data_IF_906383873497
#
_entry.id   IF_906383873497
#
_cell.length_a   1.000
_cell.length_b   1.000
_cell.length_c   1.000
_cell.angle_alpha   90.00
_cell.angle_beta   90.00
_cell.angle_gamma   90.00
#
_symmetry.space_group_name_H-M   'P 1'
#
loop_
_entity.id
_entity.type
_entity.pdbx_description
1 polymer ?
#
# COMPACT_ATOMS: atom_id res chain seq x y z
N UNK A 1 -4.30 14.62 11.49
CA UNK A 1 -3.59 13.22 12.24
C UNK A 1 -4.32 12.72 10.96
N UNK A 2 -3.78 11.78 10.30
CA UNK A 2 -4.88 10.61 9.36
C UNK A 2 -5.84 9.88 10.18
N UNK A 3 -6.66 9.19 9.47
CA UNK A 3 -8.21 8.68 9.91
C UNK A 3 -7.80 7.27 9.70
N UNK A 4 -8.16 6.43 11.10
CA UNK A 4 -7.64 5.27 11.01
C UNK A 4 -8.99 4.28 11.92
N UNK A 5 -8.51 3.50 11.59
CA UNK A 5 -9.41 1.84 12.25
C UNK A 5 -8.52 0.89 13.08
N UNK A 6 -8.99 1.15 14.68
CA UNK A 6 -7.86 0.29 15.10
C UNK A 6 -8.38 -1.14 15.46
N UNK A 7 -8.02 -2.23 15.22
CA UNK A 7 -8.79 -3.63 15.42
C UNK A 7 -7.87 -4.41 16.31
N UNK A 8 -8.11 -4.54 17.70
CA UNK A 8 -7.70 -5.09 18.91
C UNK A 8 -7.05 -6.65 18.46
N UNK A 9 -5.87 -7.59 18.70
CA UNK A 9 -5.51 -8.85 18.84
C UNK A 9 -6.66 -9.55 19.71
N UNK A 10 -7.19 -10.44 19.38
CA UNK A 10 -7.74 -11.55 20.13
C UNK A 10 -6.96 -12.76 20.53
N UNK A 11 -5.44 -12.55 20.30
CA UNK A 11 -4.63 -13.45 20.85
C UNK A 11 -3.91 -12.91 22.00
N UNK A 12 -4.01 -13.42 23.26
CA UNK A 12 -3.07 -12.98 24.48
C UNK A 12 -1.55 -13.02 23.93
N UNK A 13 -0.95 -14.08 22.95
CA UNK A 13 0.18 -14.34 22.68
C UNK A 13 1.19 -13.32 21.54
N UNK A 14 0.26 -12.61 21.20
CA UNK A 14 0.34 -11.33 20.16
C UNK A 14 0.20 -10.20 20.42
N UNK A 15 -0.44 -9.98 21.48
CA UNK A 15 -0.64 -8.74 22.46
C UNK A 15 0.10 -7.53 22.29
N UNK A 16 1.32 -7.33 21.62
CA UNK A 16 2.31 -6.55 21.87
C UNK A 16 2.27 -6.35 20.39
N UNK A 17 2.40 -7.64 19.20
CA UNK A 17 2.44 -6.62 17.54
C UNK A 17 1.27 -6.20 17.10
N UNK A 18 1.46 -5.23 16.07
CA UNK A 18 0.68 -4.06 15.38
C UNK A 18 0.96 -4.31 14.04
N UNK A 19 -0.26 -4.67 12.96
CA UNK A 19 0.33 -4.79 11.42
C UNK A 19 -0.79 -3.22 11.11
N UNK A 20 0.12 -2.70 10.62
CA UNK A 20 -0.26 -1.44 9.95
C UNK A 20 -0.44 -1.43 8.31
N UNK A 21 -2.02 -1.43 8.38
CA UNK A 21 -2.43 -1.29 6.55
C UNK A 21 -2.62 -0.44 6.11
N UNK A 22 -1.73 -0.24 4.62
CA UNK A 22 -1.85 1.14 3.86
C UNK A 22 -2.56 0.82 2.66
N UNK A 23 -3.67 1.43 2.15
CA UNK A 23 -4.59 1.09 0.71
C UNK A 23 -3.68 1.80 -0.34
N UNK A 24 -4.38 1.24 -1.40
CA UNK A 24 -3.58 1.81 -2.70
C UNK A 24 -3.82 3.02 -3.11
N UNK A 25 -4.11 3.32 -4.72
CA UNK A 25 -4.74 4.71 -5.10
C UNK A 25 -5.85 4.27 -5.51
N UNK A 26 -6.89 5.13 -5.21
CA UNK A 26 -8.34 5.11 -5.72
C UNK A 26 -9.21 3.87 -4.93
N UNK A 27 -8.84 3.72 -3.56
CA UNK A 27 -8.88 2.61 -2.50
C UNK A 27 -8.84 3.46 -1.12
N UNK A 28 -9.34 2.80 -0.36
CA UNK A 28 -9.59 3.02 1.38
C UNK A 28 -9.38 2.15 2.14
N UNK A 29 -9.62 2.23 3.17
CA UNK A 29 -8.93 1.02 4.37
C UNK A 29 -10.26 -0.21 4.15
N UNK A 30 -10.99 0.30 3.66
CA UNK A 30 -12.13 -1.01 3.25
C UNK A 30 -11.55 -2.09 2.58
N UNK A 31 -10.52 -1.94 1.73
CA UNK A 31 -10.26 -2.71 1.06
C UNK A 31 -9.54 -4.33 1.76
N UNK A 32 -8.96 -3.94 2.83
CA UNK A 32 -8.64 -5.11 4.41
C UNK A 32 -10.04 -5.40 4.98
N UNK A 33 -10.94 -5.28 4.86
CA UNK A 33 -12.16 -5.88 5.83
C UNK A 33 -12.41 -6.96 5.59
N UNK A 34 -11.83 -7.87 4.65
CA UNK A 34 -11.91 -9.16 4.03
C UNK A 34 -10.96 -10.08 5.28
N UNK A 35 -9.99 -9.40 5.38
CA UNK A 35 -8.88 -9.76 6.29
C UNK A 35 -9.08 -9.49 7.80
N UNK A 36 -9.12 -8.61 8.15
CA UNK A 36 -9.73 -8.15 9.90
C UNK A 36 -9.70 -8.99 10.38
N UNK A 37 -10.60 -10.02 10.36
CA UNK A 37 -11.53 -11.24 11.15
C UNK A 37 -10.28 -12.35 11.13
N UNK A 38 -9.55 -12.32 10.20
CA UNK A 38 -8.21 -13.41 9.98
C UNK A 38 -7.63 -12.67 10.97
N UNK A 39 -6.52 -11.88 10.66
CA UNK A 39 -5.51 -11.51 10.90
C UNK A 39 -5.69 -10.69 12.17
N UNK A 40 -6.85 -10.51 12.42
CA UNK A 40 -7.09 -10.09 14.59
C UNK A 40 -6.59 -11.41 15.43
N UNK A 41 -6.87 -12.33 14.51
CA UNK A 41 -6.92 -13.99 16.06
C UNK A 41 -5.03 -13.61 16.01
N UNK A 42 -4.14 -13.40 15.27
CA UNK A 42 -2.46 -13.57 15.19
C UNK A 42 -1.99 -12.04 15.57
N UNK A 43 -2.63 -11.02 15.11
CA UNK A 43 -2.20 -9.20 15.46
C UNK A 43 -3.11 -8.40 16.00
N UNK A 44 -2.94 -7.32 16.64
CA UNK A 44 -3.80 -6.12 16.23
C UNK A 44 -3.15 -5.56 15.24
N UNK A 45 -4.77 -4.90 14.57
CA UNK A 45 -4.51 -4.44 13.48
C UNK A 45 -5.18 -3.03 13.15
N UNK A 46 -3.91 -2.35 12.41
CA UNK A 46 -4.48 -0.64 12.01
C UNK A 46 -4.82 -0.57 10.89
N UNK A 47 -5.62 0.20 9.97
CA UNK A 47 -6.05 0.80 8.89
C UNK A 47 -5.98 2.04 8.89
N UNK A 48 -4.96 2.57 8.09
CA UNK A 48 -5.02 4.14 7.83
C UNK A 48 -5.38 4.64 6.72
N UNK A 49 -6.32 5.72 6.72
CA UNK A 49 -6.97 6.28 5.04
C UNK A 49 -5.66 6.96 4.85
N UNK A 50 -5.05 6.87 3.89
CA UNK A 50 -4.44 7.76 3.26
C UNK A 50 -4.48 9.52 2.41
N UNK A 51 -3.89 10.21 2.45
CA UNK A 51 -4.39 12.14 2.14
C UNK A 51 -4.92 11.89 0.26
N UNK A 52 -6.33 12.44 0.87
CA UNK A 52 -7.25 12.46 -0.57
C UNK A 52 -8.18 11.09 -0.59
N UNK A 53 -8.01 9.82 -0.01
CA UNK A 53 -8.46 9.02 -0.01
C UNK A 53 -9.55 8.61 0.80
N UNK A 54 -10.60 8.08 0.97
CA UNK A 54 -11.74 7.15 2.24
C UNK A 54 -11.94 8.36 3.18
N UNK A 55 -12.24 8.48 4.01
CA UNK A 55 -12.70 9.18 5.23
C UNK A 55 -11.56 10.54 5.76
N UNK A 56 -10.60 10.35 4.75
CA UNK A 56 -9.54 11.73 5.13
C UNK A 56 -10.02 12.98 5.25
N UNK A 57 -8.71 13.38 6.32
CA UNK A 57 -9.62 15.00 6.31
C UNK A 57 -8.29 15.63 6.40
N UNK A 58 -7.31 15.46 5.74
CA UNK A 58 -5.55 16.06 5.21
C UNK A 58 -6.52 17.53 4.75
N UNK A 59 -5.73 18.97 5.12
CA UNK A 59 -6.89 20.12 4.49
C UNK A 59 -6.05 20.10 3.14
N UNK A 60 -6.62 20.72 2.04
CA UNK A 60 -6.62 20.45 0.51
C UNK A 60 -5.22 21.76 0.50
N UNK A 61 -5.30 22.32 1.45
CA UNK A 61 -3.85 24.05 1.34
C UNK A 61 -2.71 23.37 1.48
N UNK A 62 -2.19 22.00 1.93
CA UNK A 62 -1.24 21.20 2.40
C UNK A 62 -0.95 20.70 1.26
N UNK A 63 0.58 20.54 0.76
CA UNK A 63 1.12 19.97 -0.23
C UNK A 63 1.28 18.50 0.85
N UNK A 64 0.56 17.37 0.29
CA UNK A 64 0.37 16.42 0.27
C UNK A 64 1.68 15.19 -0.06
N UNK A 65 3.27 15.40 0.14
CA UNK A 65 4.03 14.92 -0.42
C UNK A 65 4.80 14.16 0.60
N UNK A 66 5.36 13.04 0.24
CA UNK A 66 6.24 11.71 1.06
C UNK A 66 6.59 12.36 2.60
N UNK A 67 6.85 13.96 2.63
CA UNK A 67 7.17 14.28 4.19
C UNK A 67 5.93 14.69 4.54
N UNK A 68 4.95 14.76 3.84
CA UNK A 68 4.06 15.41 4.61
C UNK A 68 3.48 13.97 5.34
N UNK A 69 3.70 13.03 4.46
CA UNK A 69 2.25 11.93 5.02
C UNK A 69 3.14 11.11 5.66
N UNK A 70 4.64 11.10 6.20
CA UNK A 70 5.63 10.54 6.93
C UNK A 70 5.36 11.53 8.23
N UNK A 71 5.02 12.41 8.05
CA UNK A 71 4.60 12.91 9.58
C UNK A 71 3.70 12.88 10.19
N UNK A 72 2.35 12.43 9.37
CA UNK A 72 1.15 12.19 9.76
C UNK A 72 1.26 11.10 9.96
N UNK A 73 2.08 10.20 9.86
CA UNK A 73 2.13 8.56 10.13
C UNK A 73 2.71 8.73 11.49
N UNK A 74 3.99 9.33 11.70
CA UNK A 74 4.40 9.53 12.86
C UNK A 74 3.82 10.10 14.00
N UNK A 75 2.78 11.36 13.75
CA UNK A 75 1.53 11.44 14.31
C UNK A 75 0.87 10.16 15.41
N UNK A 76 -0.03 9.57 14.03
CA UNK A 76 -0.84 7.88 14.78
C UNK A 76 0.16 7.26 15.02
N UNK A 77 1.28 6.74 14.98
CA UNK A 77 2.24 5.67 15.13
C UNK A 77 2.37 5.96 16.11
N UNK A 78 2.37 7.43 16.96
CA UNK A 78 3.05 7.91 18.18
C UNK A 78 2.23 7.11 19.09
N UNK A 79 0.90 6.84 18.82
CA UNK A 79 -0.06 6.12 20.20
C UNK A 79 0.14 5.16 20.21
N UNK A 80 0.80 4.64 19.19
CA UNK A 80 0.80 2.87 18.89
C UNK A 80 2.58 2.84 18.94
N UNK A 81 3.11 3.32 20.16
CA UNK A 81 4.39 2.94 20.14
C UNK A 81 4.91 2.00 20.87
N UNK A 82 3.85 1.52 21.95
CA UNK A 82 3.99 0.50 22.38
C UNK A 82 4.03 -0.67 21.96
N UNK A 83 3.44 -1.15 20.80
CA UNK A 83 3.23 -2.11 20.02
C UNK A 83 4.97 -2.20 19.25
N UNK A 84 4.73 -3.58 19.16
CA UNK A 84 6.11 -4.06 18.06
C UNK A 84 5.12 -3.51 16.38
N UNK A 85 5.45 -2.82 15.44
CA UNK A 85 4.64 -2.51 14.19
C UNK A 85 5.21 -3.08 13.06
N UNK A 86 4.80 -4.18 12.49
CA UNK A 86 4.92 -4.02 11.12
C UNK A 86 4.28 -3.38 9.84
N UNK A 87 4.51 -2.85 9.07
CA UNK A 87 3.77 -2.30 8.10
C UNK A 87 3.92 -2.65 7.22
N UNK A 88 2.66 -3.24 6.13
CA UNK A 88 2.48 -3.41 4.82
C UNK A 88 1.79 -2.60 4.38
N UNK A 89 2.22 -2.33 3.28
CA UNK A 89 1.84 -1.29 1.87
C UNK A 89 1.06 -1.72 0.72
N UNK A 90 0.27 -1.53 -0.22
CA UNK A 90 -0.33 -1.67 -1.07
C UNK A 90 -0.39 -1.03 -2.32
N UNK A 91 0.70 -1.24 -3.30
CA UNK A 91 0.72 -0.55 -4.46
C UNK A 91 1.34 1.10 -4.00
N UNK A 92 0.33 2.07 -3.93
CA UNK A 92 0.74 3.92 -3.43
C UNK A 92 1.20 3.61 -2.22
N UNK A 93 0.20 2.87 -1.52
CA UNK A 93 0.44 2.51 0.19
C UNK A 93 2.03 1.35 0.42
N UNK A 94 2.02 1.13 -0.55
CA UNK A 94 3.74 0.32 -0.42
C UNK A 94 4.56 1.14 -0.72
N UNK A 95 4.64 2.42 -1.67
CA UNK A 95 5.35 3.28 -1.84
C UNK A 95 5.84 4.16 -0.63
N UNK A 96 4.49 4.47 0.09
CA UNK A 96 4.35 5.03 1.40
C UNK A 96 5.14 4.47 2.63
N UNK A 97 4.53 3.06 2.68
CA UNK A 97 5.29 2.28 3.66
C UNK A 97 7.04 2.02 3.80
N UNK A 98 7.34 1.81 2.84
CA UNK A 98 8.80 1.60 1.93
C UNK A 98 9.46 3.18 2.60
N UNK A 99 8.74 4.83 1.83
CA UNK A 99 9.49 5.80 2.68
C UNK A 99 9.22 5.81 3.94
N UNK A 100 8.39 5.45 4.51
CA UNK A 100 8.22 5.75 5.94
C UNK A 100 9.42 4.66 6.94
N UNK A 101 9.63 3.30 6.31
CA UNK A 101 10.38 2.32 6.80
C UNK A 101 12.09 3.10 6.85
N UNK A 102 12.23 4.13 6.02
CA UNK A 102 13.81 4.98 5.43
C UNK A 102 14.03 5.70 6.53
N UNK A 103 12.62 6.77 6.55
CA UNK A 103 12.62 7.88 7.06
C UNK A 103 11.43 8.22 8.18
N UNK A 104 11.19 7.59 8.63
CA UNK A 104 10.07 7.49 9.89
C UNK A 104 10.52 7.43 11.02
N UNK A 105 10.06 8.23 12.26
CA UNK A 105 10.79 8.47 13.54
C UNK A 105 10.45 7.12 14.56
N UNK A 106 8.96 6.54 13.91
CA UNK A 106 8.96 5.37 15.13
C UNK A 106 9.42 4.07 14.21
N UNK A 107 10.07 3.46 14.96
CA UNK A 107 10.40 1.84 14.52
C UNK A 107 10.17 1.02 13.74
N UNK A 108 9.88 0.62 13.03
CA UNK A 108 9.71 -0.31 12.65
C UNK A 108 10.24 -2.15 13.23
N UNK A 109 9.35 -3.24 12.90
CA UNK A 109 10.24 -4.25 13.12
C UNK A 109 9.87 -5.14 11.88
N UNK A 110 9.48 -5.06 10.93
CA UNK A 110 8.98 -5.29 9.67
C UNK A 110 8.39 -4.59 8.72
N UNK A 111 8.51 -5.04 7.51
CA UNK A 111 7.60 -4.30 6.15
C UNK A 111 7.16 -5.26 5.16
N UNK A 112 6.10 -5.27 5.22
CA UNK A 112 5.61 -6.11 4.06
C UNK A 112 5.17 -4.96 2.80
N UNK A 113 5.72 -5.30 1.42
CA UNK A 113 5.41 -4.28 0.31
C UNK A 113 4.69 -5.48 -0.62
N UNK A 114 3.54 -5.00 -1.18
CA UNK A 114 2.39 -5.69 -2.03
C UNK A 114 2.86 -4.75 -3.06
N UNK A 115 2.79 -5.80 -4.16
CA UNK A 115 2.97 -4.74 -5.89
C UNK A 115 3.66 -3.13 -5.75
N UNK A 116 4.76 -2.71 -4.76
CA UNK A 116 5.38 -1.47 -4.80
C UNK A 116 6.89 -1.24 -5.34
N UNK A 117 7.30 -0.26 -5.48
CA UNK A 117 8.39 0.31 -6.25
C UNK A 117 8.95 1.42 -5.36
N UNK A 118 10.41 0.93 -5.33
CA UNK A 118 11.02 2.00 -4.85
C UNK A 118 10.78 3.42 -5.60
N UNK A 119 10.41 3.72 -6.82
CA UNK A 119 10.13 4.96 -7.21
C UNK A 119 11.04 4.59 -8.58
N UNK A 120 11.15 6.12 -9.28
CA UNK A 120 11.59 5.85 -10.98
C UNK A 120 13.17 6.63 -10.55
N UNK A 121 13.96 5.70 -10.99
CA UNK A 121 15.57 5.94 -11.43
C UNK A 121 15.57 6.94 -12.21
N UNK A 122 15.44 7.00 -13.89
CA UNK A 122 15.36 7.46 -14.79
C UNK A 122 14.69 8.71 -14.92
N UNK A 123 15.11 10.10 -14.46
CA UNK A 123 14.62 11.41 -14.98
C UNK A 123 13.98 11.71 -16.19
N UNK A 124 13.79 11.02 -17.31
CA UNK A 124 12.96 11.20 -18.32
C UNK A 124 12.06 10.12 -18.48
N UNK A 125 11.72 8.94 -17.96
CA UNK A 125 10.69 8.08 -17.39
C UNK A 125 10.07 8.65 -16.09
N UNK A 126 10.65 9.17 -15.37
CA UNK A 126 9.79 10.31 -14.15
C UNK A 126 9.05 11.37 -14.52
N UNK A 127 9.97 12.55 -15.70
CA UNK A 127 9.09 12.90 -16.40
C UNK A 127 8.15 12.69 -17.01
N UNK A 128 8.30 11.64 -17.52
CA UNK A 128 6.78 11.00 -18.19
C UNK A 128 5.91 10.27 -17.47
N UNK A 129 6.14 10.10 -16.48
CA UNK A 129 5.53 9.81 -15.80
C UNK A 129 4.34 10.95 -15.09
N UNK A 130 5.17 11.52 -14.44
CA UNK A 130 4.53 12.90 -13.70
C UNK A 130 3.29 13.73 -14.79
N UNK A 131 3.72 13.64 -16.21
CA UNK A 131 2.95 14.34 -17.38
C UNK A 131 1.36 13.11 -17.37
N UNK A 132 1.73 11.74 -17.11
CA UNK A 132 0.54 10.68 -17.30
C UNK A 132 -0.28 10.84 -15.81
N UNK A 133 0.50 11.03 -14.56
CA UNK A 133 -0.13 11.80 -13.69
C UNK A 133 -1.31 12.94 -13.70
N UNK A 134 -0.26 13.83 -13.99
CA UNK A 134 -1.20 15.05 -14.63
C UNK A 134 -1.97 14.65 -15.24
N UNK A 135 -2.28 14.53 -16.40
CA UNK A 135 -3.22 14.01 -17.49
C UNK A 135 -4.44 13.13 -16.86
N UNK A 136 -4.26 12.08 -15.22
CA UNK A 136 -5.05 11.49 -14.74
C UNK A 136 -6.26 12.15 -14.25
N UNK A 137 -5.12 13.25 -13.36
CA UNK A 137 -5.85 14.39 -12.52
C UNK A 137 -6.86 15.04 -13.21
N UNK A 138 -6.36 15.62 -14.72
CA UNK A 138 -7.15 16.43 -15.33
C UNK A 138 -8.55 15.47 -15.76
N UNK A 139 -8.33 14.19 -15.96
CA UNK A 139 -9.09 13.34 -16.36
C UNK A 139 -10.59 13.24 -14.87
N UNK A 140 -10.02 13.21 -13.66
CA UNK A 140 -10.88 13.16 -12.74
C UNK A 140 -11.30 14.35 -12.25
N UNK A 141 -10.68 15.39 -12.73
CA UNK A 141 -11.35 16.98 -12.91
C UNK A 141 -12.65 17.48 -13.28
N UNK A 142 -12.06 16.83 -14.75
CA UNK A 142 -12.83 17.51 -15.78
C UNK A 142 -13.90 16.69 -15.99
N UNK A 143 -14.17 15.04 -15.78
CA UNK A 143 -14.73 13.90 -16.61
C UNK A 143 -15.35 13.48 -15.39
N UNK A 144 -14.41 13.68 -13.99
CA UNK A 144 -15.23 13.33 -13.08
C UNK A 144 -15.18 11.46 -12.47
N UNK A 145 -15.55 11.39 -11.67
CA UNK A 145 -15.15 9.87 -11.15
C UNK A 145 -15.16 8.69 -11.74
N UNK A 146 -16.96 8.21 -12.52
CA UNK A 146 -17.43 7.59 -13.41
C UNK A 146 -16.08 7.42 -14.45
N UNK A 147 -15.93 8.52 -15.38
CA UNK A 147 -15.17 8.50 -16.28
C UNK A 147 -14.20 7.89 -16.20
N UNK A 148 -13.50 7.97 -14.76
CA UNK A 148 -12.07 7.83 -14.72
C UNK A 148 -12.02 6.06 -14.27
N UNK A 149 -13.18 5.85 -13.66
CA UNK A 149 -12.98 4.79 -13.02
C UNK A 149 -13.17 3.36 -14.03
N UNK A 150 -13.97 3.91 -14.93
CA UNK A 150 -14.31 3.14 -16.29
C UNK A 150 -12.89 2.65 -17.21
N UNK A 151 -12.46 3.69 -16.84
CA UNK A 151 -10.61 3.53 -17.68
C UNK A 151 -9.73 2.84 -16.96
N UNK A 152 -10.11 3.43 -15.55
CA UNK A 152 -8.83 2.58 -14.68
C UNK A 152 -8.99 1.13 -14.71
N UNK A 153 -10.11 0.48 -14.68
CA UNK A 153 -10.16 -0.97 -14.26
C UNK A 153 -9.95 -1.51 -15.64
N UNK A 154 -9.85 -0.79 -16.72
CA UNK A 154 -9.15 -1.50 -18.12
C UNK A 154 -8.05 -1.22 -18.49
N UNK A 155 -7.54 -0.83 -17.35
CA UNK A 155 -5.89 -1.07 -17.37
C UNK A 155 -5.36 -2.68 -17.29
N UNK A 156 -4.19 -2.47 -18.19
CA UNK A 156 -3.76 -4.28 -17.91
C UNK A 156 -2.78 -4.80 -16.57
N UNK A 157 -2.68 -3.50 -16.23
CA UNK A 157 -2.69 -4.05 -14.42
C UNK A 157 -3.73 -4.53 -13.68
N UNK A 158 -5.04 -4.55 -14.30
CA UNK A 158 -5.98 -5.53 -13.72
C UNK A 158 -6.75 -6.38 -14.16
N UNK A 159 -6.41 -6.51 -15.01
CA UNK A 159 -6.87 -7.97 -16.40
C UNK A 159 -7.06 -8.93 -15.52
N UNK A 160 -6.28 -9.66 -14.23
CA UNK A 160 -7.05 -10.80 -14.09
C UNK A 160 -7.95 -10.70 -12.93
N UNK A 161 -8.17 -9.91 -12.88
CA UNK A 161 -9.62 -9.44 -11.59
C UNK A 161 -10.87 -9.87 -12.53
N UNK A 162 -10.94 -9.97 -13.79
CA UNK A 162 -11.84 -11.00 -14.44
C UNK A 162 -11.74 -12.24 -13.98
N UNK A 163 -10.50 -12.77 -13.98
CA UNK A 163 -11.04 -14.22 -13.91
C UNK A 163 -10.76 -14.71 -12.20
N UNK A 164 -10.08 -13.85 -11.43
CA UNK A 164 -9.83 -14.02 -10.36
C UNK A 164 -11.03 -13.86 -9.13
N UNK A 165 -11.35 -13.04 -9.41
CA UNK A 165 -12.81 -12.15 -8.22
C UNK A 165 -13.68 -12.67 -8.68
N UNK A 166 -14.75 -12.48 -7.74
CA UNK A 166 -16.34 -12.83 -7.91
C UNK A 166 -16.91 -11.54 -8.76
N UNK A 167 -18.06 -11.21 -9.44
CA UNK A 167 -18.44 -10.18 -9.90
C UNK A 167 -19.10 -9.25 -8.62
N UNK A 168 -19.66 -10.24 -7.57
CA UNK A 168 -20.08 -9.51 -6.34
C UNK A 168 -18.76 -8.50 -5.55
N UNK A 169 -17.46 -9.42 -6.22
CA UNK A 169 -16.55 -8.69 -5.07
C UNK A 169 -15.48 -7.32 -6.11
N UNK A 170 -16.18 -7.17 -7.60
CA UNK A 170 -15.44 -6.62 -8.47
C UNK A 170 -16.52 -5.43 -8.19
N UNK A 171 -18.30 -5.91 -8.57
CA UNK A 171 -18.48 -4.66 -7.99
C UNK A 171 -18.41 -3.74 -6.45
N UNK A 172 -18.38 -4.62 -5.59
CA UNK A 172 -18.47 -4.15 -4.37
C UNK A 172 -16.68 -2.93 -4.60
N UNK A 173 -15.45 -3.72 -5.10
CA UNK A 173 -14.28 -2.58 -5.53
C UNK A 173 -14.81 -1.36 -6.34
N UNK A 174 -15.98 -1.69 -7.06
CA UNK A 174 -16.05 -0.83 -8.18
C UNK A 174 -16.30 0.22 -7.42
N UNK A 175 -17.92 -0.04 -6.56
CA UNK A 175 -18.31 0.58 -5.75
C UNK A 175 -17.27 1.89 -4.83
N UNK A 176 -16.38 1.31 -3.91
CA UNK A 176 -15.28 1.70 -2.79
C UNK A 176 -14.54 2.74 -3.85
N UNK A 177 -14.45 2.29 -5.83
CA UNK A 177 -13.68 3.52 -6.15
C UNK A 177 -14.57 4.54 -6.76
N UNK A 178 -15.60 4.53 -6.88
CA UNK A 178 -16.84 5.59 -7.24
C UNK A 178 -17.55 6.26 -5.96
N UNK A 179 -16.99 5.63 -4.93
CA UNK A 179 -17.68 6.67 -3.56
C UNK A 179 -16.16 7.96 -3.39
N UNK A 180 -15.19 7.75 -4.16
CA UNK A 180 -13.99 8.46 -4.00
C UNK A 180 -14.27 9.93 -4.22
N UNK A 181 -13.73 10.90 -3.71
CA UNK A 181 -13.70 12.13 -4.28
C UNK A 181 -12.72 12.92 -5.06
N UNK A 182 -13.06 12.88 -6.80
CA UNK A 182 -12.03 12.83 -7.47
C UNK A 182 -11.11 14.38 -7.69
N UNK A 183 -11.62 15.40 -7.19
CA UNK A 183 -10.63 16.54 -6.75
C UNK A 183 -9.40 16.71 -5.74
N UNK A 184 -10.06 15.62 -4.62
CA UNK A 184 -9.11 15.19 -3.81
C UNK A 184 -7.40 13.86 -4.30
N UNK A 185 -8.43 13.10 -4.97
CA UNK A 185 -7.82 12.65 -6.17
C UNK A 185 -6.64 13.10 -6.57
N UNK A 186 -7.43 13.82 -7.68
CA UNK A 186 -6.38 14.30 -8.72
C UNK A 186 -5.26 15.50 -8.17
N UNK A 187 -5.69 15.55 -6.63
CA UNK A 187 -4.68 16.56 -5.77
C UNK A 187 -3.37 15.08 -5.49
N UNK A 188 -3.87 14.12 -4.85
CA UNK A 188 -2.99 12.42 -4.30
C UNK A 188 -2.43 12.36 -5.49
N UNK A 189 -2.56 12.05 -6.67
CA UNK A 189 -1.88 11.96 -8.19
C UNK A 189 -0.55 13.13 -8.40
N UNK A 190 -1.34 14.63 -7.78
CA UNK A 190 0.14 15.92 -8.05
C UNK A 190 0.78 15.78 -6.94
N UNK A 191 0.47 15.39 -6.03
CA UNK A 191 1.19 15.69 -4.96
C UNK A 191 1.99 14.34 -4.24
N UNK A 192 2.29 13.29 -4.57
CA UNK A 192 2.51 11.88 -3.83
C UNK A 192 2.22 10.72 -4.97
N UNK A 193 1.76 11.60 -6.34
CA UNK A 193 2.00 10.35 -7.32
C UNK A 193 3.28 9.55 -7.74
N UNK A 194 3.26 8.56 -8.30
CA UNK A 194 4.57 7.68 -8.67
C UNK A 194 5.52 8.47 -9.27
N UNK A 195 5.39 9.59 -10.27
CA UNK A 195 6.86 10.56 -10.68
C UNK A 195 7.14 11.55 -9.21
N UNK A 196 6.08 12.16 -8.79
CA UNK A 196 6.75 12.49 -7.82
C UNK A 196 7.52 11.81 -6.65
N UNK A 197 7.48 10.70 -6.18
CA UNK A 197 8.34 10.11 -5.68
C UNK A 197 9.41 9.89 -5.83
N UNK A 198 10.26 10.26 -4.61
CA UNK A 198 11.63 10.03 -4.43
C UNK A 198 12.22 8.67 -4.61
N UNK A 199 13.31 8.72 -5.53
CA UNK A 199 13.75 7.94 -5.83
C UNK A 199 14.96 7.26 -4.17
N UNK A 200 14.04 5.70 -4.58
CA UNK A 200 15.15 5.43 -2.83
C UNK A 200 15.66 4.05 -3.16
N UNK A 201 15.77 3.65 -4.54
CA UNK A 201 16.65 2.46 -4.98
C UNK A 201 17.92 2.89 -4.24
N UNK A 202 19.15 4.12 -4.11
CA UNK A 202 20.06 3.93 -3.74
C UNK A 202 20.22 3.72 -1.86
N UNK A 203 19.02 3.60 -1.45
CA UNK A 203 18.93 3.93 0.02
C UNK A 203 18.15 1.95 0.51
N UNK A 204 17.78 1.56 -0.43
CA UNK A 204 17.09 0.37 -0.18
C UNK A 204 18.18 -0.89 1.08
N UNK A 205 19.62 -0.71 0.45
CA UNK A 205 20.88 -1.19 1.36
C UNK A 205 20.77 -1.00 2.95
N UNK A 206 19.83 0.42 3.29
CA UNK A 206 20.05 0.70 4.45
C UNK A 206 18.95 0.19 5.60
N UNK A 207 18.04 -0.61 4.73
CA UNK A 207 16.88 -1.38 5.62
C UNK A 207 17.52 -2.62 6.22
N UNK A 208 17.56 -2.38 7.54
CA UNK A 208 18.34 -3.34 8.38
C UNK A 208 17.11 -4.19 9.32
N UNK A 209 15.51 -3.93 8.92
CA UNK A 209 14.44 -4.71 9.23
C UNK A 209 14.10 -5.51 8.35
N UNK A 210 13.36 -6.74 8.46
CA UNK A 210 13.31 -7.70 7.57
C UNK A 210 12.23 -6.90 6.54
N UNK A 211 12.11 -7.54 5.40
CA UNK A 211 11.36 -7.08 4.73
C UNK A 211 10.16 -8.65 3.79
N UNK A 212 9.59 -8.36 3.04
CA UNK A 212 8.33 -9.28 3.10
C UNK A 212 7.91 -8.80 1.60
N UNK A 213 7.97 -9.15 0.33
CA UNK A 213 7.56 -8.33 -0.79
C UNK A 213 6.87 -9.65 -1.62
N UNK A 214 5.27 -8.99 -1.71
CA UNK A 214 4.06 -10.10 -2.18
C UNK A 214 4.08 -9.19 -3.78
N UNK A 215 3.83 -10.20 -4.09
CA UNK A 215 3.31 -9.96 -6.28
C UNK A 215 2.48 -10.96 -6.52
N UNK A 216 1.76 -10.38 -7.08
CA UNK A 216 1.37 -11.86 -8.43
C UNK A 216 1.77 -11.88 -9.57
N UNK A 217 1.81 -12.83 -9.76
CA UNK A 217 2.43 -14.25 -11.30
C UNK A 217 2.40 -13.15 -12.50
N UNK A 218 0.82 -12.84 -12.74
CA UNK A 218 0.91 -12.33 -13.98
C UNK A 218 0.79 -10.67 -13.73
N UNK A 219 1.41 -9.87 -13.26
CA UNK A 219 2.20 -8.64 -12.95
C UNK A 219 3.64 -8.59 -13.13
N UNK A 220 3.88 -9.35 -14.13
CA UNK A 220 5.43 -9.04 -14.90
C UNK A 220 6.26 -8.41 -14.12
N UNK A 221 5.82 -6.87 -14.38
CA UNK A 221 6.43 -6.05 -14.20
C UNK A 221 6.74 -5.73 -12.77
N UNK A 222 5.80 -5.96 -11.45
CA UNK A 222 6.12 -5.67 -10.27
C UNK A 222 6.73 -7.34 -9.71
N UNK A 223 7.05 -8.18 -10.81
CA UNK A 223 8.13 -9.37 -10.28
C UNK A 223 9.37 -8.79 -10.63
N UNK A 224 9.80 -8.27 -11.68
CA UNK A 224 10.44 -7.82 -12.02
C UNK A 224 11.13 -7.10 -11.43
N UNK A 225 10.75 -5.82 -10.28
CA UNK A 225 10.84 -4.91 -9.62
C UNK A 225 11.19 -5.83 -8.35
N UNK A 226 10.21 -7.11 -8.04
CA UNK A 226 10.46 -7.50 -6.25
C UNK A 226 12.10 -7.98 -6.69
N UNK A 227 12.52 -9.13 -7.66
CA UNK A 227 13.53 -9.56 -7.53
C UNK A 227 15.18 -8.83 -7.50
N UNK A 228 14.42 -7.72 -8.41
CA UNK A 228 15.83 -6.51 -8.24
C UNK A 228 16.08 -5.68 -7.07
N UNK A 229 15.00 -5.62 -6.03
CA UNK A 229 14.75 -4.90 -4.64
C UNK A 229 15.38 -6.09 -3.93
N UNK A 230 14.78 -7.91 -3.69
CA UNK A 230 15.44 -8.74 -3.32
C UNK A 230 17.40 -8.87 -3.07
N UNK A 231 17.81 -8.69 -4.36
CA UNK A 231 19.26 -8.50 -4.40
C UNK A 231 19.94 -7.37 -3.82
N UNK A 232 19.09 -6.68 -3.64
CA UNK A 232 19.58 -4.84 -2.47
C UNK A 232 19.45 -5.19 -1.12
N UNK A 233 18.35 -5.59 -0.64
CA UNK A 233 17.63 -5.61 0.16
C UNK A 233 18.34 -6.42 1.28
N UNK A 234 18.85 -6.34 2.43
CA UNK A 234 19.66 -7.17 3.23
C UNK A 234 19.30 -8.60 3.81
N UNK A 235 17.55 -8.04 4.34
CA UNK A 235 16.98 -8.98 4.77
C UNK A 235 15.50 -9.27 3.87
N UNK A 236 15.71 -9.70 2.87
CA UNK A 236 14.30 -9.93 2.06
C UNK A 236 13.93 -10.90 1.57
N UNK A 237 12.70 -11.35 1.53
CA UNK A 237 12.05 -12.50 0.99
C UNK A 237 10.65 -12.18 -0.13
N UNK A 238 10.98 -12.98 -1.14
CA UNK A 238 9.74 -12.71 -2.19
C UNK A 238 8.80 -14.03 -1.97
N UNK A 239 7.68 -13.18 -2.42
CA UNK A 239 6.35 -14.10 -2.96
C UNK A 239 6.23 -13.82 -3.80
N UNK A 240 6.16 -14.88 -5.15
CA UNK A 240 5.08 -14.45 -6.41
C UNK A 240 4.10 -15.34 -5.98
N UNK A 241 2.37 -14.77 -5.92
CA UNK A 241 1.89 -15.49 -6.22
C UNK A 241 1.24 -15.47 -7.18
N UNK A 242 0.71 -17.07 -7.49
CA UNK A 242 0.41 -18.20 -8.75
C UNK A 242 -0.79 -17.21 -9.03
N UNK A 243 -1.45 -17.21 -10.25
CA UNK A 243 -2.29 -16.63 -11.19
C UNK A 243 -2.89 -15.28 -10.57
N UNK A 244 -1.83 -14.77 -9.67
CA UNK A 244 -2.67 -13.58 -8.89
C UNK A 244 -2.09 -12.52 -9.94
N UNK A 245 -2.80 -11.08 -10.08
CA UNK A 245 -2.13 -9.87 -10.87
C UNK A 245 -1.76 -9.03 -9.39
N UNK A 246 -2.16 -7.61 -9.87
CA UNK A 246 -1.46 -6.81 -9.03
C UNK A 246 -2.25 -6.27 -7.72
N UNK A 247 -3.47 -7.25 -7.19
CA UNK A 247 -4.07 -6.60 -6.23
C UNK A 247 -4.29 -8.17 -5.39
N UNK A 248 -2.94 -9.03 -5.02
CA UNK A 248 -2.56 -10.18 -4.68
C UNK A 248 -4.05 -10.34 -3.00
N UNK A 249 -3.67 -8.93 -2.35
CA UNK A 249 -4.54 -9.28 -1.17
C UNK A 249 -6.73 -9.49 -1.34
N UNK A 250 -6.53 -9.08 -2.61
CA UNK A 250 -8.22 -9.26 -3.33
C UNK A 250 -8.38 -10.19 -4.13
N UNK A 251 -6.92 -10.47 -5.27
CA UNK A 251 -7.26 -11.82 -6.29
C UNK A 251 -7.06 -13.31 -5.46
N UNK A 252 -6.48 -13.36 -4.56
CA UNK A 252 -5.90 -14.46 -3.61
C UNK A 252 -6.05 -14.32 -2.13
N UNK A 253 -7.00 -13.48 -1.32
CA UNK A 253 -6.75 -12.79 0.02
C UNK A 253 -6.43 -14.25 1.33
N UNK A 254 -6.66 -15.60 0.60
CA UNK A 254 -6.25 -16.65 1.18
C UNK A 254 -4.88 -16.55 1.65
N UNK A 255 -4.15 -16.67 0.48
CA UNK A 255 -2.83 -16.76 0.16
C UNK A 255 -2.12 -15.78 0.83
N UNK A 256 -2.96 -14.76 0.18
CA UNK A 256 -2.41 -13.30 0.92
C UNK A 256 -1.90 -13.39 2.85
N UNK A 257 -3.51 -13.61 3.13
CA UNK A 257 -3.14 -13.90 5.01
C UNK A 257 -2.14 -15.24 5.21
N UNK A 258 -1.75 -15.90 4.74
CA UNK A 258 -0.79 -16.96 4.61
C UNK A 258 0.18 -16.31 4.87
N UNK A 259 0.49 -15.50 3.67
CA UNK A 259 1.88 -14.95 3.72
C UNK A 259 1.94 -14.13 4.51
N UNK A 260 1.26 -13.01 5.20
CA UNK A 260 1.52 -12.05 5.83
C UNK A 260 1.43 -12.67 7.87
N UNK A 261 0.79 -13.88 7.64
CA UNK A 261 0.78 -14.58 9.19
C UNK A 261 2.44 -15.14 9.29
N UNK A 262 2.90 -15.68 8.43
CA UNK A 262 3.76 -16.66 7.71
C UNK A 262 5.18 -15.17 8.30
N UNK A 263 4.81 -14.10 7.92
CA UNK A 263 5.89 -13.46 7.51
C UNK A 263 6.01 -13.01 9.42
N UNK A 264 5.12 -12.40 10.37
CA UNK A 264 4.25 -11.92 11.65
C UNK A 264 5.08 -12.90 12.40
N UNK A 265 4.35 -14.39 12.00
CA UNK A 265 5.61 -15.44 13.53
C UNK A 265 7.08 -15.15 13.42
N UNK A 266 7.33 -15.66 12.27
CA UNK A 266 9.42 -15.43 11.92
C UNK A 266 10.18 -14.48 12.94
N UNK A 267 9.12 -13.26 12.86
CA UNK A 267 9.77 -12.30 13.55
C UNK A 267 9.70 -12.77 15.32
N UNK A 268 9.09 -13.27 15.70
CA UNK A 268 9.13 -13.44 16.86
C UNK A 268 10.06 -14.91 17.15
N UNK A 269 10.49 -15.69 16.10
CA UNK A 269 11.52 -16.46 16.73
C UNK A 269 12.71 -16.20 16.74
N UNK A 270 12.98 -14.50 16.44
CA UNK A 270 14.36 -14.40 16.29
C UNK A 270 15.03 -13.26 17.54
N UNK A 271 13.91 -12.91 18.45
CA UNK A 271 14.18 -12.40 19.67
C UNK A 271 14.63 -13.38 20.82
#
# INVERSE_FOLDING_TARGET
MLNYNFYESKSKEHSNQLLVMLHGFISDASTFDKHIEHLAKHTSVLTIELPGHGADQSLDTETWDFAFIQQQLDEVLQTFRKYDITMHGYSMGGRTALYYALHGKIKLEGLILESASPGIQDNASRSERIQVDEARAKVLEIAGIEVFVNDWEKLPLFASQSEMMSEDERQRIREMRLAQNPQRLAKALRDYGTGNMPNLWPELNELSIPVCIIVGERDEKFVNIAEKMEDVIPHCEVHIVSQAGHTVHVEDAKQFDIIVIGFLNKEEQND
#
